data_IF_791152036206
#
_entry.id   IF_791152036206
#
_cell.length_a   1.000
_cell.length_b   1.000
_cell.length_c   1.000
_cell.angle_alpha   90.00
_cell.angle_beta   90.00
_cell.angle_gamma   90.00
#
_symmetry.space_group_name_H-M   'P 1'
#
loop_
_entity.id
_entity.type
_entity.pdbx_description
1 polymer ?
#
# COMPACT_ATOMS: atom_id res chain seq x y z
N UNK A 1 37.36 2.04 -13.69
CA UNK A 1 36.48 2.09 -12.90
C UNK A 1 34.92 2.35 -12.99
N UNK A 2 34.95 3.00 -13.96
CA UNK A 2 33.36 3.18 -13.89
C UNK A 2 32.65 2.08 -15.04
N UNK A 3 32.85 0.89 -14.93
CA UNK A 3 32.49 -0.38 -15.76
C UNK A 3 32.16 -1.03 -14.52
N UNK A 4 32.58 -1.34 -13.33
CA UNK A 4 32.34 -1.85 -12.41
C UNK A 4 30.94 -0.95 -11.56
N UNK A 5 30.84 0.32 -11.63
CA UNK A 5 29.32 1.10 -11.31
C UNK A 5 28.72 0.44 -11.83
N UNK A 6 28.43 0.34 -12.92
CA UNK A 6 27.17 0.12 -14.06
C UNK A 6 26.58 -1.08 -14.12
N UNK A 7 27.74 -2.61 -14.04
CA UNK A 7 27.13 -3.83 -13.54
C UNK A 7 26.21 -3.80 -12.31
N UNK A 8 27.17 -3.03 -10.84
CA UNK A 8 26.31 -3.17 -9.35
C UNK A 8 24.88 -2.53 -9.78
N UNK A 9 24.83 -1.15 -10.16
CA UNK A 9 23.65 -0.26 -10.62
C UNK A 9 22.62 -1.10 -11.22
N UNK A 10 22.89 -1.50 -11.92
CA UNK A 10 21.93 -2.89 -12.65
C UNK A 10 21.94 -3.73 -12.19
N UNK A 11 21.92 -4.71 -11.71
CA UNK A 11 21.96 -5.69 -10.94
C UNK A 11 21.39 -5.85 -9.30
N UNK A 12 21.82 -4.12 -8.96
CA UNK A 12 20.86 -3.80 -7.97
C UNK A 12 19.37 -3.27 -7.85
N UNK A 13 19.53 -2.32 -9.31
CA UNK A 13 17.78 -1.78 -9.49
C UNK A 13 17.11 -3.16 -10.29
N UNK A 14 17.47 -4.34 -10.79
CA UNK A 14 17.05 -5.06 -11.11
C UNK A 14 16.51 -5.45 -9.87
N UNK A 15 17.32 -6.18 -9.10
CA UNK A 15 16.50 -6.79 -7.58
C UNK A 15 15.46 -5.94 -6.91
N UNK A 16 16.09 -4.73 -6.98
CA UNK A 16 14.71 -3.99 -6.06
C UNK A 16 13.62 -3.55 -6.92
N UNK A 17 13.73 -3.99 -8.71
CA UNK A 17 12.04 -3.77 -9.40
C UNK A 17 11.69 -5.33 -9.14
N UNK A 18 12.56 -6.22 -8.80
CA UNK A 18 11.73 -7.62 -9.12
C UNK A 18 11.36 -8.09 -7.60
N UNK A 19 11.80 -7.10 -6.30
CA UNK A 19 11.26 -7.04 -4.95
C UNK A 19 9.84 -6.61 -4.90
N UNK A 20 9.85 -5.39 -6.14
CA UNK A 20 9.01 -4.10 -5.61
C UNK A 20 7.94 -4.99 -6.62
N UNK A 21 8.22 -5.62 -7.50
CA UNK A 21 7.12 -6.63 -7.78
C UNK A 21 6.21 -7.39 -7.53
N UNK A 22 7.51 -8.27 -6.56
CA UNK A 22 6.56 -9.46 -6.42
C UNK A 22 5.96 -8.94 -4.63
N UNK A 23 6.37 -7.84 -3.75
CA UNK A 23 5.52 -7.14 -3.03
C UNK A 23 4.51 -6.36 -4.10
N UNK A 24 4.11 -5.96 -4.64
CA UNK A 24 2.94 -5.45 -5.36
C UNK A 24 1.81 -6.21 -5.71
N UNK A 25 2.65 -7.49 -6.21
CA UNK A 25 1.35 -8.26 -6.76
C UNK A 25 0.85 -8.65 -5.18
N UNK A 26 1.48 -9.53 -4.32
CA UNK A 26 1.08 -9.91 -2.60
C UNK A 26 0.39 -8.72 -2.45
N UNK A 27 0.54 -7.45 -2.37
CA UNK A 27 -0.50 -6.48 -1.90
C UNK A 27 -1.78 -6.12 -2.28
N UNK A 28 -1.61 -6.64 -3.31
CA UNK A 28 -3.25 -6.23 -4.09
C UNK A 28 -4.01 -7.59 -4.30
N UNK A 29 -3.91 -8.71 -3.30
CA UNK A 29 -4.25 -9.97 -2.70
C UNK A 29 -5.19 -9.62 -1.68
N UNK A 30 -3.77 -8.95 -0.72
CA UNK A 30 -3.88 -8.37 0.79
C UNK A 30 -5.09 -7.39 0.56
N UNK A 31 -5.03 -6.59 -0.02
CA UNK A 31 -5.92 -5.57 -0.52
C UNK A 31 -7.09 -6.14 -0.49
N UNK A 32 -7.42 -7.17 -1.66
CA UNK A 32 -8.58 -7.67 -1.50
C UNK A 32 -9.28 -7.86 -0.72
N UNK A 33 -8.98 -8.66 0.03
CA UNK A 33 -9.19 -9.02 1.57
C UNK A 33 -9.60 -8.51 2.22
N UNK A 34 -8.58 -7.12 2.84
CA UNK A 34 -8.84 -5.87 3.29
C UNK A 34 -10.48 -5.71 2.84
N UNK A 35 -10.49 -5.28 1.81
CA UNK A 35 -11.38 -4.36 1.06
C UNK A 35 -12.87 -4.62 1.41
N UNK A 36 -13.05 -6.47 1.51
CA UNK A 36 -13.49 -7.38 1.88
C UNK A 36 -14.39 -7.08 3.27
N UNK A 37 -13.20 -7.66 4.05
CA UNK A 37 -13.69 -7.64 5.70
C UNK A 37 -14.26 -6.16 6.09
N UNK A 38 -13.31 -4.83 5.54
CA UNK A 38 -13.83 -3.72 5.99
C UNK A 38 -14.93 -3.15 5.59
N UNK A 39 -15.23 -3.68 4.45
CA UNK A 39 -16.94 -3.75 3.59
C UNK A 39 -17.87 -4.47 4.49
N UNK A 40 -17.57 -5.28 5.19
CA UNK A 40 -18.53 -6.71 5.66
C UNK A 40 -18.50 -5.72 7.04
N UNK A 41 -17.46 -5.07 7.54
CA UNK A 41 -17.82 -4.32 8.61
C UNK A 41 -18.62 -3.35 8.75
N UNK A 42 -18.41 -2.62 7.97
CA UNK A 42 -19.04 -1.00 7.94
C UNK A 42 -20.81 -1.68 7.15
N UNK A 43 -20.65 -2.73 6.77
CA UNK A 43 -22.52 -3.38 6.35
C UNK A 43 -23.17 -3.77 7.73
N UNK A 44 -22.46 -4.91 8.39
CA UNK A 44 -22.58 -5.10 10.39
C UNK A 44 -22.77 -3.88 11.24
N UNK A 45 -22.12 -2.65 10.62
CA UNK A 45 -22.45 -1.65 11.30
C UNK A 45 -23.41 -0.59 11.09
N UNK A 46 -23.83 -0.19 10.24
CA UNK A 46 -24.84 0.29 9.02
C UNK A 46 -26.11 -0.59 9.89
N UNK A 47 -26.14 -1.84 9.69
CA UNK A 47 -27.22 -2.86 10.03
C UNK A 47 -27.83 -2.55 11.33
N UNK A 48 -26.48 -2.64 12.34
CA UNK A 48 -26.98 -1.79 13.94
C UNK A 48 -26.99 -0.41 14.19
N UNK A 49 -26.78 0.04 13.40
CA UNK A 49 -27.15 1.90 12.96
C UNK A 49 -28.85 1.66 12.74
N UNK A 50 -29.14 1.25 11.60
CA UNK A 50 -30.49 1.60 11.39
C UNK A 50 -31.48 0.76 12.81
N UNK A 51 -31.43 -0.20 13.12
CA UNK A 51 -31.89 -0.71 14.45
C UNK A 51 -31.57 0.28 16.09
N UNK A 52 -31.17 1.01 15.66
CA UNK A 52 -30.90 2.13 16.66
C UNK A 52 -29.91 1.53 18.04
N UNK A 53 -29.36 0.32 17.83
CA UNK A 53 -28.36 -0.27 18.89
C UNK A 53 -27.09 0.71 19.08
N UNK A 54 -26.48 1.33 17.67
CA UNK A 54 -25.00 1.99 17.81
C UNK A 54 -25.00 3.28 17.28
N UNK A 55 -25.00 4.37 17.80
CA UNK A 55 -24.83 5.53 16.83
C UNK A 55 -23.16 5.80 16.07
N UNK A 56 -23.27 5.67 14.67
CA UNK A 56 -22.41 5.85 13.90
C UNK A 56 -21.96 7.13 13.61
N UNK A 57 -20.24 7.80 13.97
CA UNK A 57 -20.24 9.03 13.68
C UNK A 57 -19.56 9.02 12.87
N UNK A 58 -20.01 9.49 11.58
CA UNK A 58 -19.63 9.46 10.11
C UNK A 58 -18.11 10.56 10.19
N UNK A 59 -18.01 11.23 10.89
CA UNK A 59 -16.98 12.31 10.79
C UNK A 59 -15.63 12.01 11.59
N UNK A 60 -15.64 11.24 12.83
CA UNK A 60 -14.79 10.45 13.39
C UNK A 60 -14.22 8.81 12.04
N UNK A 61 -15.17 8.69 11.80
CA UNK A 61 -14.70 7.36 10.65
C UNK A 61 -13.72 8.24 9.66
N UNK A 62 -14.10 9.13 9.21
CA UNK A 62 -13.59 9.88 7.69
C UNK A 62 -12.36 10.55 8.40
N UNK A 63 -12.20 10.92 9.59
CA UNK A 63 -10.66 11.12 10.21
C UNK A 63 -10.21 10.14 10.56
N UNK A 64 -10.65 8.33 10.65
CA UNK A 64 -9.85 8.12 11.16
C UNK A 64 -8.91 6.85 9.39
N UNK A 65 -10.41 7.41 8.72
CA UNK A 65 -9.73 7.24 7.07
C UNK A 65 -8.40 7.79 6.46
N UNK A 66 -8.51 9.28 6.87
CA UNK A 66 -7.54 10.26 6.51
C UNK A 66 -6.43 10.21 6.80
N UNK A 67 -6.61 9.48 8.19
CA UNK A 67 -5.01 9.71 9.25
C UNK A 67 -4.53 8.44 8.74
N UNK A 68 -5.36 6.93 8.29
CA UNK A 68 -4.22 6.05 7.45
C UNK A 68 -3.79 6.29 6.31
N UNK A 69 -4.72 6.99 5.37
CA UNK A 69 -4.17 7.01 4.03
C UNK A 69 -3.04 8.73 4.51
N UNK A 70 -2.86 9.08 5.42
CA UNK A 70 -1.66 9.65 5.65
C UNK A 70 -0.62 9.34 6.30
N UNK A 71 -0.95 8.23 7.11
CA UNK A 71 0.47 7.47 7.30
C UNK A 71 0.71 6.55 6.54
N UNK A 72 -0.07 6.05 5.52
CA UNK A 72 0.28 5.02 4.28
C UNK A 72 1.12 6.07 3.31
N UNK A 73 0.41 6.96 3.27
CA UNK A 73 1.53 8.30 2.20
C UNK A 73 3.19 8.13 2.72
N UNK A 74 2.87 8.97 4.01
CA UNK A 74 4.14 9.22 4.49
C UNK A 74 5.37 7.75 4.89
N UNK A 75 4.58 6.54 5.12
CA UNK A 75 5.49 5.19 4.92
C UNK A 75 6.31 5.30 3.15
N UNK A 76 5.03 5.65 2.64
CA UNK A 76 5.08 5.44 1.02
C UNK A 76 6.07 5.93 0.98
N UNK A 77 6.05 7.41 1.00
CA UNK A 77 7.46 8.26 1.01
C UNK A 77 9.24 8.44 1.49
N UNK A 78 8.41 7.46 2.46
CA UNK A 78 10.09 7.45 3.18
C UNK A 78 10.56 6.06 3.18
N UNK A 79 9.77 4.98 2.40
CA UNK A 79 9.98 4.04 1.75
C UNK A 79 10.89 4.86 0.29
N UNK A 80 10.36 5.19 -0.57
CA UNK A 80 10.78 5.85 -1.75
C UNK A 80 12.08 6.23 -1.40
N UNK A 81 12.02 6.98 -0.37
CA UNK A 81 13.39 7.93 0.07
C UNK A 81 14.51 7.05 0.99
N UNK A 82 14.26 6.39 1.15
CA UNK A 82 15.33 5.28 2.52
C UNK A 82 16.26 4.15 1.40
N UNK A 83 15.49 4.12 0.41
CA UNK A 83 15.60 2.68 -0.43
C UNK A 83 16.42 3.47 -1.50
N UNK A 84 17.60 3.35 -1.71
CA UNK A 84 18.33 3.71 -2.50
C UNK A 84 18.01 3.64 -4.29
N UNK A 85 17.22 2.86 -3.93
CA UNK A 85 16.58 1.87 -5.23
C UNK A 85 15.30 2.22 -6.09
N UNK A 86 15.03 3.28 -4.77
CA UNK A 86 13.42 3.84 -4.86
C UNK A 86 12.64 4.36 -6.29
N UNK A 87 13.51 4.55 -7.16
CA UNK A 87 12.66 4.35 -8.96
C UNK A 87 12.59 3.36 -9.03
N UNK A 88 13.45 2.05 -9.62
CA UNK A 88 13.24 0.54 -9.62
C UNK A 88 12.28 -0.08 -9.13
N UNK A 89 12.12 0.56 -7.59
CA UNK A 89 10.90 -0.41 -7.01
C UNK A 89 9.92 0.26 -6.77
N UNK A 90 9.69 1.52 -7.18
CA UNK A 90 8.39 1.93 -7.23
C UNK A 90 7.79 1.28 -8.85
N UNK A 91 8.41 1.52 -9.77
CA UNK A 91 7.85 0.90 -10.91
C UNK A 91 7.70 -0.59 -11.06
N UNK A 92 8.68 -1.27 -10.23
CA UNK A 92 8.73 -2.83 -10.28
C UNK A 92 6.82 -2.98 -9.14
N UNK A 93 6.98 -2.42 -8.74
CA UNK A 93 5.83 -1.96 -7.43
C UNK A 93 4.01 -1.66 -7.73
N UNK A 94 4.45 -0.71 -9.04
CA UNK A 94 2.98 -0.39 -9.89
C UNK A 94 2.87 -1.60 -10.31
N UNK A 95 3.92 -1.94 -11.31
CA UNK A 95 3.64 -3.08 -12.32
C UNK A 95 2.93 -4.10 -11.60
N UNK A 96 3.70 -4.73 -10.21
CA UNK A 96 3.34 -5.75 -9.84
C UNK A 96 1.73 -5.76 -9.03
N UNK A 97 1.39 -4.11 -8.46
CA UNK A 97 0.11 -3.78 -8.63
C UNK A 97 -1.35 -3.82 -9.78
N UNK A 98 -0.88 -3.36 -10.72
CA UNK A 98 -1.22 -3.66 -12.02
C UNK A 98 -2.12 -5.15 -12.18
N UNK A 99 -0.77 -5.39 -12.86
CA UNK A 99 -0.75 -7.67 -12.52
C UNK A 99 -1.40 -8.26 -11.73
#
# INVERSE_FOLDING_TARGET
>A
MEELFNQEVVKELGFGGAMGFLVGFTLKRVFKLLAFVVGLYILSLVWLADNGVITVNWDSLGKFASSFFSSFESFARTAVRTVSFGGSFAVGLAVGMKV
#
